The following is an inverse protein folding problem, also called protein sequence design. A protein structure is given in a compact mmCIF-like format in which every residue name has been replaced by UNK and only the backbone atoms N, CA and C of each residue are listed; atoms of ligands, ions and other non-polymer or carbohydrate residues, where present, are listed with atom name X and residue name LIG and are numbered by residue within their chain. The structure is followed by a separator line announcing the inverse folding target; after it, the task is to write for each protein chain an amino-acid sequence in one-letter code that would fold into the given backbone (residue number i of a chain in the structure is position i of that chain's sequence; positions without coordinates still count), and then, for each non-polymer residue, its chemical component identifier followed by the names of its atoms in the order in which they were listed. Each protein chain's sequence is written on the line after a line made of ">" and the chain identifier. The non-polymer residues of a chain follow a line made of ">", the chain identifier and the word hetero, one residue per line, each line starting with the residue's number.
data_IF_232717843746
#
_entry.id   IF_232717843746
#
_cell.length_a   1.000
_cell.length_b   1.000
_cell.length_c   1.000
_cell.angle_alpha   90.00
_cell.angle_beta   90.00
_cell.angle_gamma   90.00
#
_symmetry.space_group_name_H-M   'P 1'
#
loop_
_entity.id
_entity.type
_entity.pdbx_description
1 polymer ?
#
# COMPACT_ATOMS: atom_id res chain seq x y z
N UNK A 1 1.84 1.36 -22.52
CA UNK A 1 3.29 1.09 -21.65
C UNK A 1 2.74 2.28 -20.34
N UNK A 2 2.44 3.49 -20.78
CA UNK A 2 2.36 4.69 -20.19
C UNK A 2 1.25 3.90 -18.79
N UNK A 3 -0.07 3.85 -19.01
CA UNK A 3 -1.25 3.24 -17.72
C UNK A 3 0.11 2.30 -16.53
N UNK A 4 0.85 1.19 -17.15
CA UNK A 4 1.70 0.36 -16.39
C UNK A 4 2.45 0.93 -15.21
N UNK A 5 3.38 2.45 -15.87
CA UNK A 5 4.23 2.92 -15.31
C UNK A 5 3.48 3.65 -14.12
N UNK A 6 2.37 4.38 -14.53
CA UNK A 6 1.42 4.89 -13.38
C UNK A 6 0.94 4.34 -12.34
N UNK A 7 0.57 3.06 -12.63
CA UNK A 7 0.06 1.81 -11.94
C UNK A 7 1.02 1.72 -10.91
N UNK A 8 2.18 1.13 -11.54
CA UNK A 8 3.56 0.85 -10.73
C UNK A 8 4.17 2.17 -9.76
N UNK A 9 4.03 2.97 -10.13
CA UNK A 9 4.15 4.18 -9.48
C UNK A 9 3.59 4.31 -8.35
N UNK A 10 2.38 4.57 -8.90
CA UNK A 10 0.67 5.20 -7.63
C UNK A 10 0.81 4.41 -6.71
N UNK A 11 1.14 2.78 -6.91
CA UNK A 11 0.86 1.74 -6.13
C UNK A 11 2.33 1.81 -5.07
N UNK A 12 3.45 1.65 -5.10
CA UNK A 12 4.46 2.05 -4.68
C UNK A 12 4.67 3.26 -3.48
N UNK A 13 4.17 4.28 -4.40
CA UNK A 13 4.17 5.58 -3.64
C UNK A 13 2.72 5.63 -2.28
N UNK A 14 1.60 4.74 -3.09
CA UNK A 14 0.92 4.60 -1.94
C UNK A 14 1.43 3.57 -0.29
N UNK A 15 2.37 2.46 -0.98
CA UNK A 15 2.81 1.97 0.33
C UNK A 15 3.85 2.79 1.38
N UNK A 16 4.69 3.48 0.37
CA UNK A 16 5.29 4.06 1.30
C UNK A 16 4.88 5.11 1.81
N UNK A 17 3.94 6.39 1.06
CA UNK A 17 3.38 7.30 2.17
C UNK A 17 2.28 6.50 3.17
N UNK A 18 1.46 5.20 3.19
CA UNK A 18 1.19 4.81 4.14
C UNK A 18 1.92 4.48 5.66
N UNK A 19 3.54 3.96 4.80
CA UNK A 19 4.59 4.07 6.31
C UNK A 19 5.16 4.94 6.74
N UNK A 20 6.10 6.09 5.74
CA UNK A 20 5.68 7.45 6.79
C UNK A 20 4.68 8.07 7.35
N UNK A 21 3.68 7.83 6.83
CA UNK A 21 2.53 8.51 7.50
C UNK A 21 2.06 8.05 9.44
N UNK A 22 2.98 6.54 9.07
CA UNK A 22 2.40 5.80 10.49
C UNK A 22 3.47 6.00 11.50
N UNK A 23 4.82 6.19 10.63
CA UNK A 23 6.46 6.67 11.53
C UNK A 23 6.36 8.60 11.87
N UNK A 24 5.40 9.04 10.96
CA UNK A 24 5.43 10.66 11.57
C UNK A 24 4.90 10.53 12.86
N UNK A 25 3.84 9.57 12.64
CA UNK A 25 2.53 10.00 13.87
C UNK A 25 3.38 9.45 14.98
N UNK A 26 3.90 8.54 14.93
CA UNK A 26 4.48 7.60 15.79
C UNK A 26 4.91 8.31 16.73
N UNK A 27 6.56 9.37 15.16
CA UNK A 27 7.54 9.88 16.22
C UNK A 27 6.64 11.36 17.23
N UNK A 28 5.53 11.65 16.23
CA UNK A 28 4.93 12.78 17.00
C UNK A 28 4.59 12.87 18.30
N UNK A 29 3.89 11.68 18.52
CA UNK A 29 2.89 11.45 19.49
C UNK A 29 3.69 10.66 20.61
N UNK A 30 4.41 9.58 20.68
CA UNK A 30 4.77 8.51 21.43
C UNK A 30 6.22 9.12 21.84
N UNK A 31 6.99 10.12 20.87
CA UNK A 31 8.57 10.09 20.80
C UNK A 31 8.89 11.72 20.75
N UNK A 32 8.28 12.58 20.48
CA UNK A 32 8.32 14.25 20.80
C UNK A 32 9.60 14.84 20.91
N UNK A 33 10.30 14.20 21.75
CA UNK A 33 12.19 14.50 21.62
C UNK A 33 12.62 13.84 20.40
N UNK A 34 12.24 12.90 20.01
CA UNK A 34 13.22 12.30 18.68
C UNK A 34 12.26 12.83 17.41
N UNK A 35 11.15 13.73 17.16
CA UNK A 35 10.42 14.18 16.42
C UNK A 35 11.06 15.68 16.43
N UNK A 36 11.61 16.58 17.16
CA UNK A 36 12.56 17.84 16.97
C UNK A 36 14.02 17.29 16.19
N UNK A 37 14.66 15.87 16.48
CA UNK A 37 15.54 15.40 15.76
C UNK A 37 15.25 15.23 14.10
N UNK A 38 14.30 14.35 14.15
CA UNK A 38 13.55 14.02 12.80
C UNK A 38 12.97 15.21 12.35
N UNK A 39 12.24 16.22 12.80
CA UNK A 39 12.18 17.91 11.76
C UNK A 39 13.89 18.12 11.73
N UNK A 40 14.42 17.80 11.65
CA UNK A 40 16.14 18.44 11.12
C UNK A 40 16.10 18.30 9.83
N UNK A 41 16.48 18.97 9.13
CA UNK A 41 16.94 18.87 7.53
C UNK A 41 17.68 17.63 7.25
N UNK A 42 18.24 17.37 8.11
CA UNK A 42 19.64 16.51 8.12
C UNK A 42 18.73 14.93 7.72
N UNK A 43 18.04 15.05 8.41
CA UNK A 43 16.72 13.47 9.06
C UNK A 43 15.92 13.55 7.91
N UNK A 44 15.48 14.77 6.95
CA UNK A 44 14.34 15.11 6.58
C UNK A 44 14.74 14.54 4.87
N UNK A 45 16.32 14.92 4.65
CA UNK A 45 16.88 14.49 3.38
C UNK A 45 17.53 12.90 3.35
N UNK A 46 17.91 12.57 5.02
CA UNK A 46 17.93 11.27 4.98
C UNK A 46 16.37 10.06 4.42
N UNK A 47 15.49 10.40 4.82
CA UNK A 47 14.38 10.12 5.04
C UNK A 47 13.47 9.95 3.45
N UNK A 48 14.21 11.07 2.72
CA UNK A 48 13.37 11.78 1.16
C UNK A 48 14.58 10.53 0.23
N UNK A 49 15.99 10.40 0.71
CA UNK A 49 16.54 9.18 -0.26
C UNK A 49 16.44 7.85 0.03
N UNK A 50 16.07 7.23 1.45
CA UNK A 50 15.93 5.91 1.93
C UNK A 50 14.48 5.82 1.02
N UNK A 51 13.24 6.89 1.15
CA UNK A 51 12.02 6.69 0.33
C UNK A 51 12.52 6.32 -1.32
N UNK A 52 13.35 7.22 -1.63
CA UNK A 52 13.75 7.29 -2.58
C UNK A 52 14.53 5.94 -3.40
N UNK A 53 15.10 5.41 -2.49
CA UNK A 53 16.24 4.06 -2.75
C UNK A 53 15.04 2.85 -2.91
N UNK A 54 13.79 2.83 -2.03
CA UNK A 54 12.96 2.05 -1.88
C UNK A 54 12.33 2.03 -3.23
N UNK A 55 11.74 3.08 -4.14
CA UNK A 55 10.92 3.32 -4.97
C UNK A 55 11.45 2.45 -6.17
N UNK A 56 12.97 2.89 -6.32
CA UNK A 56 13.68 2.46 -7.05
C UNK A 56 13.79 0.75 -7.20
N UNK A 57 14.45 0.09 -5.90
CA UNK A 57 14.67 -1.28 -6.26
C UNK A 57 12.52 -1.73 -6.32
N UNK A 58 11.90 -1.10 -5.96
CA UNK A 58 10.62 -1.71 -6.40
C UNK A 58 10.75 -1.49 -7.99
N UNK A 59 10.87 -0.56 -8.75
CA UNK A 59 10.53 -0.32 -9.86
C UNK A 59 11.88 -1.62 -10.77
N UNK A 60 12.72 -1.87 -9.94
CA UNK A 60 13.92 -2.61 -11.06
C UNK A 60 13.19 -4.36 -10.88
N UNK A 61 12.34 -4.78 -9.78
CA UNK A 61 11.57 -5.72 -9.27
C UNK A 61 10.64 -5.82 -10.21
N UNK A 62 9.43 -4.63 -10.84
CA UNK A 62 8.67 -4.32 -11.45
C UNK A 62 9.18 -4.67 -12.82
N UNK A 63 10.06 -4.53 -13.14
CA UNK A 63 10.85 -4.39 -14.71
C UNK A 63 11.03 -5.88 -15.02
N UNK A 64 11.99 -6.44 -14.08
CA UNK A 64 12.82 -7.62 -14.32
C UNK A 64 11.69 -8.70 -13.84
N UNK A 65 11.11 -8.96 -13.02
CA UNK A 65 10.11 -9.85 -12.62
C UNK A 65 8.56 -9.81 -12.96
N UNK A 66 7.84 -8.67 -12.93
CA UNK A 66 6.67 -8.51 -13.31
C UNK A 66 6.15 -8.08 -14.34
N UNK A 67 7.11 -7.63 -15.59
CA UNK A 67 6.96 -6.94 -16.42
C UNK A 67 6.64 -8.00 -17.45
N UNK A 68 5.69 -7.58 -18.20
CA UNK A 68 4.66 -8.70 -19.23
C UNK A 68 5.72 -8.97 -20.56
N UNK A 69 6.24 -10.28 -20.01
CA UNK A 69 6.78 -10.78 -21.67
C UNK A 69 5.48 -11.12 -22.26
N UNK A 70 6.16 -11.39 -23.93
CA UNK A 70 5.04 -11.66 -25.42
C UNK A 70 4.69 -12.82 -24.81
N UNK A 71 5.24 -14.04 -24.19
CA UNK A 71 4.50 -14.96 -23.94
C UNK A 71 3.62 -15.13 -22.70
N UNK A 72 3.84 -14.56 -21.48
CA UNK A 72 2.90 -14.17 -20.64
C UNK A 72 1.34 -13.30 -21.19
N UNK A 73 1.57 -12.63 -21.97
CA UNK A 73 0.78 -11.60 -22.96
C UNK A 73 -0.07 -12.80 -23.48
N UNK A 74 0.23 -13.95 -24.04
CA UNK A 74 0.05 -14.70 -24.95
C UNK A 74 -0.99 -15.70 -24.18
N UNK A 75 -0.37 -16.22 -23.04
CA UNK A 75 -1.01 -16.92 -21.81
C UNK A 75 -2.17 -16.21 -21.34
N UNK A 76 -2.16 -14.86 -21.47
CA UNK A 76 -3.11 -14.15 -20.78
C UNK A 76 -4.35 -14.21 -21.94
N UNK A 77 -4.04 -13.80 -23.15
CA UNK A 77 -5.32 -13.74 -24.32
C UNK A 77 -5.64 -15.38 -24.74
N UNK A 78 -5.00 -16.05 -24.30
CA UNK A 78 -5.22 -17.79 -24.37
C UNK A 78 -6.09 -18.11 -23.36
N UNK A 79 -5.90 -18.00 -22.03
CA UNK A 79 -6.11 -18.44 -21.20
C UNK A 79 -7.82 -17.17 -20.20
N UNK A 80 -7.86 -15.82 -20.77
CA UNK A 80 -9.00 -14.98 -20.43
C UNK A 80 -10.01 -14.70 -21.23
N UNK A 81 -10.63 -15.80 -21.61
CA UNK A 81 -11.98 -15.50 -22.25
C UNK A 81 -13.23 -15.00 -21.70
N UNK A 82 -12.87 -13.92 -20.93
CA UNK A 82 -13.47 -12.55 -20.52
C UNK A 82 -14.46 -12.35 -21.40
N UNK A 83 -15.95 -12.65 -21.08
CA UNK A 83 -16.75 -12.57 -21.63
C UNK A 83 -17.56 -11.36 -21.27
N UNK A 84 -17.68 -10.14 -22.47
CA UNK A 84 -17.78 -8.61 -22.57
C UNK A 84 -16.92 -7.86 -22.42
N UNK A 85 -15.18 -8.09 -21.86
CA UNK A 85 -14.68 -7.20 -21.30
C UNK A 85 -13.56 -7.04 -22.66
N UNK A 86 -13.49 -6.07 -23.66
CA UNK A 86 -12.60 -5.48 -25.01
C UNK A 86 -11.21 -5.49 -23.88
N UNK A 87 -10.22 -7.05 -23.98
CA UNK A 87 -8.87 -6.51 -23.52
C UNK A 87 -7.86 -5.65 -24.01
N UNK A 88 -8.46 -4.82 -24.83
CA UNK A 88 -7.64 -4.57 -26.28
C UNK A 88 -7.65 -2.89 -25.50
N UNK A 89 -5.93 -2.80 -25.09
CA UNK A 89 -5.82 -2.05 -24.02
C UNK A 89 -6.41 -2.18 -22.63
N UNK A 90 -5.86 -2.87 -21.75
CA UNK A 90 -5.90 -3.59 -21.08
C UNK A 90 -4.18 -3.85 -20.43
N UNK A 91 -3.81 -3.49 -19.66
CA UNK A 91 -2.33 -3.70 -18.91
C UNK A 91 -2.42 -4.80 -17.53
N UNK A 92 -1.59 -6.08 -18.28
CA UNK A 92 -1.42 -6.95 -16.81
C UNK A 92 -0.32 -6.75 -16.31
N UNK A 93 0.04 -7.35 -15.11
CA UNK A 93 0.89 -7.35 -14.19
C UNK A 93 1.21 -8.73 -13.70
N UNK A 94 1.69 -9.48 -13.78
CA UNK A 94 1.87 -10.61 -12.81
C UNK A 94 2.94 -11.49 -13.22
N UNK A 95 3.09 -12.61 -12.39
CA UNK A 95 3.98 -13.77 -12.87
C UNK A 95 3.35 -14.95 -13.00
N UNK A 96 4.52 -15.80 -13.45
CA UNK A 96 4.13 -16.84 -13.91
C UNK A 96 5.04 -18.13 -13.85
N UNK A 97 5.11 -18.91 -13.15
CA UNK A 97 5.96 -20.14 -12.78
C UNK A 97 6.44 -20.90 -14.08
N UNK A 98 5.67 -20.80 -15.25
CA UNK A 98 6.21 -21.81 -15.94
C UNK A 98 6.90 -20.85 -17.09
N UNK A 99 7.08 -19.48 -17.17
CA UNK A 99 7.59 -18.33 -18.08
C UNK A 99 8.57 -17.82 -17.58
N UNK A 100 8.40 -17.19 -15.83
CA UNK A 100 9.43 -16.41 -15.74
C UNK A 100 10.09 -16.57 -14.24
N UNK A 101 10.94 -18.07 -14.72
CA UNK A 101 11.58 -18.80 -13.53
C UNK A 101 13.14 -18.54 -13.80
N UNK A 102 13.54 -17.70 -14.21
CA UNK A 102 15.22 -17.14 -13.66
C UNK A 102 15.52 -17.34 -12.31
N UNK A 103 16.53 -17.86 -11.75
CA UNK A 103 16.87 -17.88 -10.51
C UNK A 103 17.17 -16.35 -10.17
N UNK A 104 17.35 -15.57 -10.33
CA UNK A 104 17.02 -13.95 -10.74
C UNK A 104 15.88 -13.73 -10.48
N UNK A 105 15.01 -13.72 -11.05
CA UNK A 105 13.11 -13.06 -10.90
C UNK A 105 12.76 -13.60 -10.04
N UNK A 106 13.19 -15.46 -9.25
CA UNK A 106 12.77 -15.95 -8.07
C UNK A 106 13.30 -14.98 -6.53
N UNK A 107 14.65 -14.48 -7.05
CA UNK A 107 15.04 -13.35 -6.13
C UNK A 107 14.53 -12.37 -5.95
N UNK A 108 14.31 -11.89 -7.28
CA UNK A 108 13.37 -10.48 -6.68
C UNK A 108 12.17 -10.48 -6.06
N UNK A 109 11.16 -12.09 -6.93
CA UNK A 109 9.73 -12.20 -5.49
C UNK A 109 10.30 -12.52 -4.67
N UNK A 110 11.28 -12.98 -3.85
CA UNK A 110 11.19 -12.92 -2.71
C UNK A 110 11.68 -11.89 -1.80
N UNK A 111 12.90 -10.90 -2.54
CA UNK A 111 13.01 -9.66 -2.15
C UNK A 111 11.63 -8.79 -2.06
N UNK A 112 10.83 -8.65 -2.93
CA UNK A 112 9.38 -8.00 -2.81
C UNK A 112 8.56 -9.21 -1.54
N UNK A 113 8.53 -9.89 -1.25
CA UNK A 113 8.15 -10.60 -0.47
C UNK A 113 8.51 -9.89 1.22
N UNK A 114 9.83 -10.42 0.96
CA UNK A 114 10.79 -9.34 2.98
C UNK A 114 10.11 -8.39 2.84
N UNK A 115 10.24 -7.30 1.57
CA UNK A 115 10.05 -5.58 1.30
C UNK A 115 8.70 -5.50 1.77
N UNK A 116 7.89 -6.13 1.86
CA UNK A 116 6.21 -5.47 1.55
C UNK A 116 5.59 -6.37 2.84
N UNK A 117 6.12 -7.54 3.92
CA UNK A 117 6.60 -7.53 5.10
C UNK A 117 6.99 -6.79 5.85
N UNK A 118 7.95 -6.38 5.52
CA UNK A 118 8.65 -4.99 6.74
C UNK A 118 7.88 -3.88 6.92
N UNK A 119 7.28 -3.87 6.05
CA UNK A 119 6.62 -2.29 5.56
C UNK A 119 5.23 -2.70 6.50
N UNK A 120 5.09 -3.63 6.59
CA UNK A 120 3.46 -4.40 7.13
C UNK A 120 4.51 -4.29 8.86
N UNK A 121 5.10 -4.53 8.90
CA UNK A 121 5.75 -4.64 10.50
C UNK A 121 6.26 -3.38 11.45
N UNK A 122 6.29 -2.49 10.41
CA UNK A 122 6.74 -1.22 10.88
C UNK A 122 5.25 -0.93 10.62
N UNK A 123 4.61 -0.85 10.21
CA UNK A 123 3.39 -0.13 10.33
C UNK A 123 2.30 -0.30 12.01
N UNK A 124 2.26 -1.76 11.84
CA UNK A 124 1.65 -2.60 13.15
C UNK A 124 2.85 -2.30 13.97
N UNK A 125 3.89 -2.33 14.31
CA UNK A 125 4.95 -1.55 15.34
C UNK A 125 4.16 -0.13 15.72
N UNK A 126 4.50 0.85 14.63
CA UNK A 126 3.66 1.92 14.93
C UNK A 126 2.81 1.85 15.61
N UNK A 127 1.52 1.54 14.79
CA UNK A 127 0.04 0.99 15.64
C UNK A 127 -0.07 0.89 16.67
N UNK A 128 0.24 -0.08 17.24
CA UNK A 128 0.26 -0.78 18.37
C UNK A 128 0.71 0.12 19.60
N UNK A 129 1.95 0.82 19.08
CA UNK A 129 2.81 1.69 19.78
C UNK A 129 2.08 3.10 20.30
N UNK A 130 1.24 3.64 19.13
CA UNK A 130 0.60 5.05 18.97
C UNK A 130 -1.18 4.51 19.46
N UNK A 131 -1.66 3.86 19.66
CA UNK A 131 -2.22 2.51 20.40
C UNK A 131 -2.51 2.70 21.65
N UNK A 132 -1.11 1.77 22.28
CA UNK A 132 -0.86 2.09 23.81
C UNK A 132 -0.90 3.32 24.37
N UNK A 133 -0.19 4.25 23.62
CA UNK A 133 -0.01 5.33 24.04
C UNK A 133 -1.04 6.32 24.30
N UNK A 134 -1.77 6.48 23.08
CA UNK A 134 -3.58 7.03 23.53
C UNK A 134 -3.94 6.47 24.51
N UNK A 135 -4.44 4.95 24.68
CA UNK A 135 -5.22 4.55 26.09
C UNK A 135 -4.26 4.46 27.26
N UNK A 136 -3.06 5.18 26.95
CA UNK A 136 -2.65 5.65 28.63
C UNK A 136 -3.24 7.24 28.66
N UNK A 137 -2.62 7.82 27.68
CA UNK A 137 -3.35 8.95 27.71
C UNK A 137 -4.70 10.26 27.89
N UNK A 138 -5.29 8.81 27.54
CA UNK A 138 -7.24 9.12 27.59
C UNK A 138 -7.19 8.88 28.94
N UNK A 139 -6.64 8.71 30.13
CA UNK A 139 -6.79 8.46 31.43
C UNK A 139 -6.50 9.81 32.24
N UNK A 140 -5.58 11.15 31.65
CA UNK A 140 -5.58 12.17 31.65
C UNK A 140 -7.05 13.19 31.30
N UNK A 141 -7.61 13.81 31.79
CA UNK A 141 -8.72 13.93 32.12
C UNK A 141 -9.10 15.22 30.62
N UNK A 142 -8.38 16.27 30.13
CA UNK A 142 -8.14 17.31 29.39
C UNK A 142 -7.84 17.33 28.00
N UNK A 143 -7.94 15.98 27.23
CA UNK A 143 -7.79 15.77 25.67
C UNK A 143 -8.50 14.55 25.07
N UNK A 144 -9.65 14.30 25.93
CA UNK A 144 -10.12 13.11 25.35
C UNK A 144 -10.90 12.95 23.94
N UNK A 145 -11.38 13.89 23.67
CA UNK A 145 -12.16 14.31 21.89
C UNK A 145 -11.26 14.20 21.11
N UNK A 146 -9.90 15.34 20.96
CA UNK A 146 -9.50 15.04 20.37
C UNK A 146 -8.09 13.67 20.05
N UNK A 147 -8.16 13.55 20.82
CA UNK A 147 -7.14 11.78 21.30
C UNK A 147 -8.10 10.64 20.42
N UNK A 148 -9.47 10.54 20.92
CA UNK A 148 -10.59 9.93 20.82
C UNK A 148 -10.62 9.78 18.99
N UNK A 149 -10.56 10.84 18.06
CA UNK A 149 -10.63 11.14 16.94
C UNK A 149 -9.51 10.72 16.30
N UNK A 150 -7.96 11.27 16.50
CA UNK A 150 -7.24 10.21 15.77
C UNK A 150 -7.15 9.04 16.18
N UNK A 151 -7.42 8.09 17.48
CA UNK A 151 -7.59 6.71 17.62
C UNK A 151 -7.92 5.85 16.09
N UNK A 152 -9.56 6.72 15.87
CA UNK A 152 -10.27 5.99 15.21
C UNK A 152 -9.81 6.08 13.80
N UNK A 153 -9.43 7.54 13.57
CA UNK A 153 -9.02 7.21 12.06
C UNK A 153 -7.58 6.80 12.01
N UNK A 154 -6.50 6.41 12.60
CA UNK A 154 -5.45 5.35 13.21
C UNK A 154 -6.14 4.25 12.83
N UNK A 155 -7.19 3.60 13.43
CA UNK A 155 -7.26 2.06 13.40
C UNK A 155 -7.72 1.57 12.08
N UNK A 156 -8.58 3.01 11.61
CA UNK A 156 -9.20 2.60 9.42
C UNK A 156 -8.03 2.95 8.76
N UNK A 157 -7.01 3.61 9.04
CA UNK A 157 -5.62 3.71 8.34
C UNK A 157 -4.76 2.70 8.41
N UNK A 158 -5.17 1.67 9.17
CA UNK A 158 -4.26 0.53 9.67
C UNK A 158 -5.19 -0.47 9.01
N UNK A 159 -6.53 -0.78 9.13
CA UNK A 159 -7.17 -1.77 8.80
C UNK A 159 -6.99 -1.38 7.21
N UNK A 160 -7.51 -0.21 6.76
CA UNK A 160 -7.80 -0.25 4.96
C UNK A 160 -6.53 -1.43 4.25
N UNK A 161 -5.35 -0.36 4.43
CA UNK A 161 -3.97 -0.92 4.00
C UNK A 161 -3.69 -2.52 4.32
N UNK A 162 -4.07 -2.63 5.00
CA UNK A 162 -4.29 -4.32 5.75
C UNK A 162 -5.20 -5.67 4.75
N UNK A 163 -6.31 -4.82 4.44
CA UNK A 163 -7.11 -5.58 4.04
C UNK A 163 -7.59 -5.07 2.30
N UNK A 164 -7.18 -4.60 1.72
CA UNK A 164 -6.91 -4.11 0.61
C UNK A 164 -5.59 -4.04 -0.35
N UNK A 165 -4.47 -4.07 0.73
CA UNK A 165 -3.18 -3.98 -0.64
C UNK A 165 -2.64 -5.21 0.21
N UNK A 166 -2.45 -5.51 1.37
CA UNK A 166 -1.06 -6.39 1.81
C UNK A 166 -1.90 -7.83 1.77
N UNK A 167 -3.07 -7.84 2.11
CA UNK A 167 -3.89 -9.50 2.77
C UNK A 167 -4.10 -9.80 0.85
N UNK A 168 -4.36 -8.93 -0.06
CA UNK A 168 -4.72 -9.35 -2.11
C UNK A 168 -2.83 -9.49 -2.17
N UNK A 169 -1.88 -9.11 -1.66
CA UNK A 169 -0.68 -8.84 -2.50
C UNK A 169 0.01 -10.49 -1.62
N UNK A 170 -0.38 -11.01 -0.80
CA UNK A 170 0.70 -11.58 -0.04
C UNK A 170 -0.29 -13.16 -0.48
N UNK A 171 -1.31 -12.90 -0.41
CA UNK A 171 -1.90 -13.97 -1.48
C UNK A 171 -1.84 -14.61 -2.95
N UNK A 172 -1.93 -12.95 -3.50
CA UNK A 172 -0.89 -13.63 -4.94
C UNK A 172 0.07 -14.06 -4.98
N UNK A 173 1.32 -13.50 -4.18
CA UNK A 173 2.47 -14.43 -3.64
C UNK A 173 2.24 -15.39 -3.37
N UNK A 174 1.60 -16.00 -2.66
CA UNK A 174 1.23 -17.75 -1.76
C UNK A 174 0.97 -17.94 -2.98
N UNK A 175 -0.04 -18.03 -3.46
CA UNK A 175 -0.76 -18.82 -4.66
C UNK A 175 0.27 -18.97 -5.70
N UNK A 176 1.38 -17.95 -6.08
CA UNK A 176 2.19 -17.83 -6.90
C UNK A 176 3.22 -19.38 -6.37
N UNK A 177 4.14 -19.10 -5.10
CA UNK A 177 4.58 -19.57 -4.45
C UNK A 177 3.75 -21.18 -4.37
N UNK A 178 3.18 -21.57 -4.44
CA UNK A 178 2.30 -22.92 -4.00
C UNK A 178 1.60 -23.71 -5.37
N UNK A 179 2.17 -22.99 -6.21
CA UNK A 179 1.93 -22.98 -8.08
C UNK A 179 0.52 -24.16 -8.20
N UNK A 180 -0.24 -23.34 -7.34
CA UNK A 180 -2.11 -23.52 -7.81
C UNK A 180 -2.55 -22.18 -8.51
N UNK A 181 -2.94 -23.41 -9.62
CA UNK A 181 -3.32 -22.78 -10.77
C UNK A 181 -4.75 -21.65 -10.64
N UNK A 182 -4.94 -20.36 -10.73
CA UNK A 182 -5.61 -19.35 -9.95
C UNK A 182 -7.09 -19.34 -11.13
N UNK A 183 -8.35 -19.81 -10.67
CA UNK A 183 -8.98 -18.73 -11.69
C UNK A 183 -9.16 -17.81 -11.97
N UNK A 184 -9.68 -17.34 -12.95
CA UNK A 184 -10.08 -15.65 -13.13
C UNK A 184 -10.72 -14.96 -12.46
N UNK A 185 -11.44 -15.86 -11.50
CA UNK A 185 -12.15 -15.22 -10.32
C UNK A 185 -11.44 -14.60 -9.36
N UNK A 186 -10.64 -15.56 -8.71
CA UNK A 186 -10.02 -15.48 -7.82
C UNK A 186 -8.44 -14.03 -8.22
N UNK A 187 -7.86 -14.30 -9.22
CA UNK A 187 -7.43 -13.11 -9.74
C UNK A 187 -7.88 -11.76 -9.82
N UNK A 188 -9.40 -11.65 -10.53
CA UNK A 188 -10.03 -10.29 -10.59
C UNK A 188 -10.73 -9.66 -9.19
N UNK A 189 -10.77 -10.93 -8.25
CA UNK A 189 -11.25 -9.99 -7.18
C UNK A 189 -9.86 -9.51 -6.24
N UNK A 190 -8.68 -10.26 -6.70
CA UNK A 190 -7.38 -9.99 -5.45
C UNK A 190 -6.72 -8.52 -6.42
N UNK A 191 -7.15 -8.53 -7.50
CA UNK A 191 -6.65 -7.36 -8.62
C UNK A 191 -7.55 -6.02 -8.28
N UNK A 192 -9.22 -6.41 -8.06
CA UNK A 192 -9.85 -5.34 -7.48
C UNK A 192 -9.89 -5.07 -6.15
N UNK A 193 -9.49 -5.69 -5.42
CA UNK A 193 -9.55 -5.75 -4.19
C UNK A 193 -7.86 -4.51 -3.67
N UNK A 194 -6.75 -4.94 -4.60
CA UNK A 194 -5.68 -4.19 -4.83
C UNK A 194 -5.52 -2.67 -5.22
N UNK A 195 -6.81 -2.57 -6.46
CA UNK A 195 -7.01 -1.65 -7.09
C UNK A 195 -7.91 -0.33 -6.58
N UNK A 196 -8.97 -0.84 -5.82
CA UNK A 196 -9.90 0.05 -4.33
C UNK A 196 -9.16 0.72 -3.62
N UNK A 197 -7.76 0.07 -2.64
CA UNK A 197 -7.02 0.85 -1.60
C UNK A 197 -6.81 2.27 -1.65
N UNK A 198 -6.38 2.82 -3.15
CA UNK A 198 -6.38 4.26 -2.81
C UNK A 198 -7.61 5.13 -2.91
N UNK A 199 -8.34 4.50 -3.95
CA UNK A 199 -10.10 5.09 -3.30
C UNK A 199 -10.74 5.10 -2.01
N UNK A 200 -10.50 3.72 -1.22
CA UNK A 200 -11.40 3.46 -0.15
C UNK A 200 -10.07 4.18 0.84
N UNK A 201 -8.80 4.15 0.67
CA UNK A 201 -7.89 5.38 1.66
C UNK A 201 -8.67 7.13 1.49
N UNK A 202 -8.80 7.31 0.61
CA UNK A 202 -8.80 8.56 -0.04
C UNK A 202 -10.30 9.11 0.67
N UNK A 203 -11.53 7.97 0.79
CA UNK A 203 -12.62 8.51 1.26
C UNK A 203 -12.67 8.12 2.57
N UNK A 204 -11.48 7.43 3.33
CA UNK A 204 -11.68 7.60 4.84
C UNK A 204 -10.62 8.42 5.32
N UNK A 205 -9.92 9.22 4.55
CA UNK A 205 -9.15 10.36 4.64
C UNK A 205 -10.12 11.50 4.67
N UNK A 206 -11.24 11.49 3.98
CA UNK A 206 -12.19 12.96 3.74
C UNK A 206 -13.30 12.68 4.61
N UNK A 207 -13.43 11.46 5.12
CA UNK A 207 -14.71 11.12 5.90
C UNK A 207 -14.62 11.29 7.48
N UNK A 208 -13.24 11.49 7.51
CA UNK A 208 -13.05 11.11 9.08
C UNK A 208 -12.24 12.17 9.68
N UNK A 209 -11.72 12.90 8.91
CA UNK A 209 -11.04 14.41 9.31
C UNK A 209 -12.15 15.93 9.13
N UNK A 210 -12.25 16.35 10.20
CA UNK A 210 -13.56 17.32 10.45
C UNK A 210 -13.11 18.59 9.28
N UNK A 211 -11.93 18.73 9.05
CA UNK A 211 -11.33 19.96 8.65
C UNK A 211 -11.60 19.75 7.15
N UNK A 212 -11.52 18.56 6.53
CA UNK A 212 -11.52 18.23 5.15
C UNK A 212 -13.04 17.89 4.82
N UNK A 213 -14.16 17.24 5.64
CA UNK A 213 -15.48 16.98 5.42
C UNK A 213 -16.09 18.93 5.41
N UNK A 214 -15.52 19.61 6.06
CA UNK A 214 -16.26 20.64 6.20
C UNK A 214 -15.76 21.72 5.21
N UNK A 215 -14.86 21.45 4.86
CA UNK A 215 -14.23 21.66 3.50
C UNK A 215 -15.03 21.52 2.48
N UNK A 216 -14.91 19.83 2.44
CA UNK A 216 -15.72 19.43 1.19
C UNK A 216 -17.33 19.80 1.13
N UNK A 217 -18.21 19.48 2.38
CA UNK A 217 -19.28 20.22 2.72
C UNK A 217 -19.88 21.59 1.81
N UNK A 218 -18.67 22.87 2.67
CA UNK A 218 -18.56 23.75 1.69
C UNK A 218 -18.56 24.55 0.79
N UNK A 219 -17.73 23.99 0.13
CA UNK A 219 -17.27 23.82 -1.48
C UNK A 219 -18.40 23.01 -2.10
N UNK A 220 -18.90 21.92 -1.79
CA UNK A 220 -20.18 21.24 -2.63
C UNK A 220 -21.43 22.37 -2.17
N UNK A 221 -21.98 22.96 -1.69
CA UNK A 221 -23.09 23.56 -1.01
C UNK A 221 -23.85 22.89 -0.46
N UNK A 222 -23.32 21.89 0.43
CA UNK A 222 -23.87 20.76 0.80
C UNK A 222 -24.86 21.96 2.10
N UNK A 223 -25.17 22.80 2.12
CA UNK A 223 -25.65 23.46 3.40
C UNK A 223 -26.28 24.31 2.66
#
# INVERSE_FOLDING_TARGET
>A
MDLLIIFVTTYICSIVLVTNSFVYRYLSLCRAQFFQEYSTKTSILVGFFSNLLVILNYFIIAYFAFWPSQDFERLIWNCVEVTGINLNGAVFLGVSMKYNMSGFQLALIIDIFFFMASMVLINIFCAVKIHCYLKSGARSSNSHSLQGRLFVLLQLQTCSPFIFLYIPGFFALFLVFADVDTTLFITDITCTLMNLYPIINSIVIIAFIPEYREFVVSKLKLK
#
